data_IF_506267195142
#
_entry.id   IF_506267195142
#
_cell.length_a   1.000
_cell.length_b   1.000
_cell.length_c   1.000
_cell.angle_alpha   90.00
_cell.angle_beta   90.00
_cell.angle_gamma   90.00
#
_symmetry.space_group_name_H-M   'P 1'
#
loop_
_entity.id
_entity.type
_entity.pdbx_description
1 polymer ?
#
# COMPACT_ATOMS: atom_id res chain seq x y z
N UNK A 1 -21.39 7.54 -65.56
CA UNK A 1 -21.99 7.51 -66.63
C UNK A 1 -20.65 8.34 -68.21
N UNK A 2 -19.95 7.12 -68.52
CA UNK A 2 -20.50 6.18 -69.41
C UNK A 2 -19.58 5.15 -69.44
N UNK A 3 -20.23 3.64 -69.77
CA UNK A 3 -19.51 2.42 -69.93
C UNK A 3 -19.40 2.63 -71.85
N UNK A 4 -18.36 2.29 -71.98
CA UNK A 4 -17.41 0.70 -72.01
C UNK A 4 -17.36 -0.48 -73.19
N UNK A 5 -16.46 -0.95 -73.67
CA UNK A 5 -16.44 -1.28 -74.67
C UNK A 5 -15.19 -2.91 -75.09
N UNK A 6 -15.41 -4.07 -75.40
CA UNK A 6 -15.16 -5.33 -74.86
C UNK A 6 -14.90 -5.80 -75.80
N UNK A 7 -13.59 -7.00 -75.75
CA UNK A 7 -12.96 -8.02 -76.11
C UNK A 7 -13.37 -8.31 -77.70
N UNK A 8 -12.04 -8.53 -78.43
CA UNK A 8 -11.71 -10.04 -78.91
C UNK A 8 -10.57 -9.87 -79.49
N UNK A 9 -9.19 -10.76 -79.53
CA UNK A 9 -9.09 -12.05 -80.31
C UNK A 9 -9.43 -12.38 -81.58
N UNK A 10 -7.91 -12.20 -82.36
CA UNK A 10 -6.67 -12.94 -82.08
C UNK A 10 -6.04 -13.45 -83.80
N UNK A 11 -4.70 -13.65 -84.52
CA UNK A 11 -4.14 -14.99 -83.40
C UNK A 11 -2.53 -15.04 -84.06
N UNK A 12 -1.98 -15.55 -83.46
CA UNK A 12 -0.45 -16.02 -83.91
C UNK A 12 0.74 -16.57 -82.75
N UNK A 13 1.24 -17.35 -83.32
CA UNK A 13 2.94 -17.90 -83.00
C UNK A 13 3.77 -18.41 -83.58
N UNK A 14 4.89 -18.60 -83.67
CA UNK A 14 6.27 -19.03 -84.54
C UNK A 14 7.36 -19.25 -83.40
N UNK A 15 8.33 -20.28 -84.06
CA UNK A 15 9.19 -20.46 -83.34
C UNK A 15 10.60 -19.66 -83.22
N UNK A 16 11.75 -19.97 -82.64
CA UNK A 16 12.87 -19.55 -82.61
C UNK A 16 14.01 -19.38 -81.84
N UNK A 17 15.39 -20.79 -82.26
CA UNK A 17 16.22 -20.68 -81.74
C UNK A 17 17.07 -20.47 -80.08
N UNK A 18 17.18 -21.22 -79.38
CA UNK A 18 17.96 -21.63 -78.22
C UNK A 18 19.51 -20.95 -78.82
N UNK A 19 20.52 -19.68 -77.92
CA UNK A 19 21.66 -19.38 -78.23
C UNK A 19 22.12 -19.72 -77.04
N UNK A 20 23.74 -20.05 -76.90
CA UNK A 20 24.50 -20.25 -75.27
C UNK A 20 25.21 -19.00 -75.02
N UNK A 21 24.83 -18.24 -74.61
CA UNK A 21 25.81 -17.13 -74.09
C UNK A 21 26.81 -17.09 -72.89
N UNK A 22 27.89 -18.15 -73.37
CA UNK A 22 28.68 -18.11 -72.10
C UNK A 22 29.33 -16.64 -71.15
N UNK A 23 28.29 -15.67 -70.42
CA UNK A 23 28.55 -15.15 -69.35
C UNK A 23 29.83 -14.95 -68.56
N UNK A 24 31.13 -14.52 -68.24
CA UNK A 24 32.05 -14.24 -67.35
C UNK A 24 31.47 -13.36 -65.71
N UNK A 25 31.24 -13.84 -64.61
CA UNK A 25 31.22 -12.93 -63.97
C UNK A 25 32.14 -12.56 -63.40
N UNK A 26 32.46 -11.21 -63.63
CA UNK A 26 33.82 -10.06 -63.24
C UNK A 26 33.29 -9.32 -61.81
N UNK A 27 33.78 -10.20 -60.78
CA UNK A 27 33.40 -10.06 -59.57
C UNK A 27 34.16 -8.56 -59.23
N UNK A 28 33.39 -7.45 -59.32
CA UNK A 28 34.02 -5.99 -58.67
C UNK A 28 34.09 -6.49 -56.79
N UNK A 29 35.02 -5.90 -56.23
CA UNK A 29 35.23 -6.21 -54.71
C UNK A 29 34.62 -4.59 -54.21
N UNK A 30 33.44 -4.95 -54.08
CA UNK A 30 32.91 -3.39 -53.65
C UNK A 30 33.72 -3.21 -52.27
N UNK A 31 34.35 -1.21 -52.26
CA UNK A 31 34.76 -0.73 -51.59
C UNK A 31 33.97 -0.59 -50.35
N UNK A 32 34.67 -0.84 -48.99
CA UNK A 32 34.04 -0.63 -47.74
C UNK A 32 34.62 1.16 -47.37
N UNK A 33 33.26 1.91 -47.39
CA UNK A 33 33.30 3.09 -47.30
C UNK A 33 33.17 2.90 -45.81
N UNK A 34 34.49 3.56 -44.98
CA UNK A 34 34.54 3.54 -43.33
C UNK A 34 33.27 4.14 -42.58
N UNK A 35 32.78 3.29 -41.89
CA UNK A 35 31.61 3.61 -41.18
C UNK A 35 32.15 4.55 -40.22
N UNK A 36 31.60 6.01 -40.42
CA UNK A 36 31.64 6.75 -39.17
C UNK A 36 30.89 6.48 -37.76
N UNK A 37 31.80 7.14 -36.46
CA UNK A 37 31.61 6.91 -35.69
C UNK A 37 30.66 6.92 -35.01
N UNK A 38 29.14 6.92 -35.33
CA UNK A 38 28.00 7.57 -34.58
C UNK A 38 27.60 6.38 -33.46
N UNK A 39 28.65 5.92 -32.75
CA UNK A 39 28.41 5.12 -30.96
C UNK A 39 28.42 5.87 -29.88
N UNK A 40 29.10 7.01 -29.71
CA UNK A 40 29.82 7.75 -28.14
C UNK A 40 28.70 8.14 -27.85
N UNK A 41 27.57 8.27 -27.52
CA UNK A 41 26.25 9.04 -27.06
C UNK A 41 25.44 7.71 -26.21
N UNK A 42 24.99 6.31 -27.01
CA UNK A 42 24.61 5.78 -26.43
C UNK A 42 25.19 4.74 -25.34
N UNK A 43 26.14 4.40 -25.31
CA UNK A 43 27.16 4.24 -23.99
C UNK A 43 27.00 4.10 -22.44
N UNK A 44 27.09 5.68 -22.26
CA UNK A 44 27.06 6.69 -21.03
C UNK A 44 25.80 6.50 -20.57
N UNK A 45 24.74 6.81 -21.30
CA UNK A 45 23.21 6.70 -20.82
C UNK A 45 22.91 5.22 -19.97
N UNK A 46 23.38 4.14 -20.60
CA UNK A 46 23.56 2.95 -20.15
C UNK A 46 24.36 2.54 -19.11
N UNK A 47 25.28 3.38 -18.93
CA UNK A 47 26.43 3.23 -17.84
C UNK A 47 25.62 3.44 -16.42
N UNK A 48 25.10 4.77 -16.29
CA UNK A 48 24.38 5.67 -15.24
C UNK A 48 23.21 4.68 -14.36
N UNK A 49 22.41 3.96 -15.12
CA UNK A 49 21.34 2.94 -14.95
C UNK A 49 22.04 1.75 -14.31
N UNK A 50 22.18 2.05 -13.17
CA UNK A 50 22.30 0.18 -12.68
C UNK A 50 22.28 0.58 -11.12
N UNK A 51 22.62 -0.98 -10.58
CA UNK A 51 22.24 -0.76 -8.99
C UNK A 51 23.55 -0.14 -8.75
N UNK A 52 23.60 1.37 -7.91
CA UNK A 52 24.59 2.19 -7.12
C UNK A 52 25.01 1.77 -6.57
N UNK A 53 24.09 1.58 -5.31
CA UNK A 53 24.43 0.77 -3.80
C UNK A 53 24.40 -0.73 -3.51
N UNK A 54 24.87 -1.09 -2.83
CA UNK A 54 24.99 -2.28 -1.83
C UNK A 54 23.49 -2.26 -1.05
N UNK A 55 23.13 -3.86 -0.87
CA UNK A 55 22.20 -4.27 0.29
C UNK A 55 20.61 -4.91 -0.95
N UNK A 56 20.61 -4.29 -2.35
CA UNK A 56 19.68 -5.05 -3.31
C UNK A 56 19.34 -6.23 -3.31
N UNK A 57 18.22 -6.65 -3.13
CA UNK A 57 17.92 -7.93 -3.09
C UNK A 57 17.98 -8.39 -4.86
N UNK A 58 18.07 -9.86 -4.66
CA UNK A 58 18.82 -10.29 -6.25
C UNK A 58 17.55 -10.17 -6.77
N UNK A 59 16.03 -9.75 -6.70
CA UNK A 59 14.92 -9.59 -7.13
C UNK A 59 14.80 -7.98 -7.41
N UNK A 60 15.20 -7.08 -6.78
CA UNK A 60 15.50 -5.30 -6.93
C UNK A 60 16.65 -5.17 -7.75
N UNK A 61 17.80 -6.40 -7.54
CA UNK A 61 19.01 -5.72 -8.59
C UNK A 61 18.07 -6.28 -10.28
N UNK A 62 17.33 -7.59 -10.11
CA UNK A 62 16.39 -7.86 -11.33
C UNK A 62 15.97 -6.73 -12.01
N UNK A 63 15.00 -6.14 -10.79
CA UNK A 63 14.19 -4.89 -11.43
C UNK A 63 14.38 -4.02 -12.08
N UNK A 64 15.95 -3.77 -11.22
CA UNK A 64 16.92 -2.13 -11.57
C UNK A 64 16.95 -2.65 -13.20
N UNK A 65 17.96 -3.87 -13.26
CA UNK A 65 18.09 -4.27 -14.87
C UNK A 65 17.16 -3.90 -15.39
N UNK A 66 15.92 -4.64 -15.26
CA UNK A 66 14.36 -4.43 -16.35
C UNK A 66 14.07 -3.38 -16.32
N UNK A 67 14.24 -2.16 -15.58
CA UNK A 67 14.12 -0.92 -15.52
C UNK A 67 14.90 0.21 -16.55
N UNK A 68 16.19 -0.28 -16.47
CA UNK A 68 17.78 0.16 -17.03
C UNK A 68 17.42 -0.01 -18.16
N UNK A 69 17.02 -1.68 -18.66
CA UNK A 69 16.98 -1.78 -19.97
C UNK A 69 15.74 -0.98 -20.79
N UNK A 70 15.20 -0.39 -20.32
CA UNK A 70 14.01 0.89 -20.97
C UNK A 70 14.59 2.23 -21.15
N UNK A 71 15.92 2.45 -20.80
CA UNK A 71 16.35 3.97 -20.68
C UNK A 71 16.49 4.14 -22.23
N UNK A 72 15.39 5.47 -22.61
CA UNK A 72 15.34 5.99 -23.89
C UNK A 72 14.07 5.24 -24.99
N UNK A 73 13.82 4.79 -23.90
CA UNK A 73 11.89 4.00 -24.73
C UNK A 73 11.39 5.40 -24.19
N UNK A 74 9.85 5.67 -24.86
CA UNK A 74 9.44 6.95 -24.76
C UNK A 74 8.42 6.98 -23.16
N UNK A 75 8.07 7.97 -22.99
CA UNK A 75 6.99 7.93 -21.70
C UNK A 75 5.71 7.37 -23.18
N UNK A 76 4.88 7.53 -22.04
CA UNK A 76 3.03 6.98 -22.95
C UNK A 76 1.93 7.32 -21.58
N UNK A 77 1.62 8.17 -21.71
CA UNK A 77 0.38 7.69 -20.68
C UNK A 77 -0.44 7.03 -20.53
N UNK A 78 -0.62 6.11 -19.61
CA UNK A 78 -1.75 4.96 -19.65
C UNK A 78 -0.81 4.03 -20.38
N UNK A 79 0.62 4.16 -20.31
CA UNK A 79 1.64 3.37 -21.03
C UNK A 79 2.32 2.53 -20.66
N UNK A 80 2.17 0.75 -20.56
CA UNK A 80 3.11 -0.59 -19.67
C UNK A 80 1.16 -1.47 -19.50
N UNK A 81 0.41 -0.99 -19.89
CA UNK A 81 -1.18 -1.41 -18.72
C UNK A 81 -1.41 -2.24 -19.17
N UNK A 82 -1.13 -3.32 -20.36
CA UNK A 82 -1.48 -4.41 -21.02
C UNK A 82 -1.71 -5.62 -20.53
N UNK A 83 -2.45 -6.75 -20.69
CA UNK A 83 -3.07 -7.75 -19.76
C UNK A 83 -1.53 -8.45 -19.68
N UNK A 84 -0.42 -8.22 -20.67
CA UNK A 84 0.97 -8.63 -20.10
C UNK A 84 1.91 -7.49 -19.73
N UNK A 85 2.37 -7.30 -18.85
CA UNK A 85 3.01 -6.41 -18.58
C UNK A 85 4.74 -5.68 -19.66
N UNK A 86 4.44 -4.34 -19.88
CA UNK A 86 5.30 -3.87 -21.15
C UNK A 86 4.81 -3.26 -22.21
N UNK A 87 5.62 -2.38 -22.30
CA UNK A 87 5.16 -0.36 -23.03
C UNK A 87 4.66 -1.38 -23.99
N UNK A 88 3.38 -0.27 -24.22
CA UNK A 88 2.09 0.09 -24.69
C UNK A 88 1.80 0.95 -25.35
N UNK A 89 1.19 1.77 -26.73
CA UNK A 89 0.53 2.97 -26.57
C UNK A 89 -0.68 3.14 -25.43
N UNK A 90 -0.51 4.47 -24.74
CA UNK A 90 -0.56 5.23 -23.95
C UNK A 90 -2.27 5.73 -25.14
N UNK A 91 -2.72 7.45 -24.22
CA UNK A 91 -4.01 8.08 -24.54
C UNK A 91 -3.40 9.43 -24.41
N UNK A 92 -4.16 10.17 -25.35
CA UNK A 92 -4.26 11.68 -25.12
C UNK A 92 -4.94 12.16 -24.27
N UNK A 93 -4.42 12.52 -22.73
CA UNK A 93 -5.30 13.15 -21.22
C UNK A 93 -5.58 14.43 -21.94
N UNK A 94 -6.58 15.06 -21.83
CA UNK A 94 -7.55 16.07 -22.25
C UNK A 94 -7.40 17.25 -21.48
N UNK A 95 -6.38 16.99 -20.43
CA UNK A 95 -5.80 18.39 -19.52
C UNK A 95 -4.31 18.19 -20.11
N UNK A 96 -3.59 17.93 -20.50
CA UNK A 96 -2.02 17.89 -20.89
C UNK A 96 -1.68 17.30 -22.47
N UNK A 97 -1.88 18.72 -23.04
CA UNK A 97 -1.06 19.13 -24.31
C UNK A 97 0.63 17.90 -24.52
N UNK A 98 1.20 17.77 -24.01
CA UNK A 98 2.09 16.87 -24.06
C UNK A 98 1.42 15.47 -24.42
N UNK A 99 1.20 15.16 -23.62
CA UNK A 99 0.89 13.73 -23.90
C UNK A 99 0.01 13.56 -25.15
N UNK A 100 0.04 14.38 -26.43
CA UNK A 100 -1.22 14.52 -27.38
C UNK A 100 -0.49 13.58 -28.93
N UNK A 101 0.86 13.01 -28.23
CA UNK A 101 1.09 12.29 -29.27
C UNK A 101 1.22 10.26 -28.53
N UNK A 102 0.57 10.41 -26.95
CA UNK A 102 1.13 9.03 -26.87
C UNK A 102 0.14 7.84 -26.61
N UNK A 103 -0.56 8.23 -27.98
CA UNK A 103 -1.64 7.38 -28.48
C UNK A 103 -0.74 6.55 -30.06
N UNK A 104 0.59 7.44 -29.96
CA UNK A 104 1.11 7.25 -31.23
C UNK A 104 2.09 6.57 -31.23
N UNK A 105 3.15 7.22 -29.30
CA UNK A 105 4.08 6.31 -28.67
C UNK A 105 4.07 5.79 -27.66
N UNK A 106 4.63 3.88 -28.00
CA UNK A 106 4.78 3.76 -27.27
C UNK A 106 5.65 3.25 -26.46
N UNK A 107 5.37 2.79 -25.10
CA UNK A 107 5.95 3.46 -24.11
C UNK A 107 6.07 3.04 -22.80
N UNK A 108 5.74 3.60 -21.43
CA UNK A 108 5.66 3.61 -20.41
C UNK A 108 4.86 4.66 -19.62
N UNK A 109 3.84 4.73 -18.74
CA UNK A 109 3.98 5.70 -17.75
C UNK A 109 4.58 5.47 -16.23
N UNK A 110 4.49 5.78 -15.46
CA UNK A 110 5.16 5.59 -14.12
C UNK A 110 5.33 3.99 -13.62
N UNK A 111 3.69 4.08 -13.38
CA UNK A 111 3.37 3.00 -12.95
C UNK A 111 3.91 1.60 -13.66
N UNK A 112 3.37 1.49 -15.38
CA UNK A 112 3.73 0.90 -16.21
C UNK A 112 5.34 0.27 -16.08
N UNK A 113 5.71 1.12 -16.17
CA UNK A 113 7.25 0.91 -16.02
C UNK A 113 7.82 -0.08 -14.68
N UNK A 114 7.48 0.70 -13.69
CA UNK A 114 7.94 -0.50 -12.30
C UNK A 114 6.99 -1.90 -12.39
N UNK A 115 5.84 -1.86 -12.80
CA UNK A 115 4.93 -2.98 -12.97
C UNK A 115 6.01 -3.96 -14.02
N UNK A 116 6.35 -3.55 -14.87
CA UNK A 116 6.91 -3.99 -15.77
C UNK A 116 8.49 -4.96 -15.25
N UNK A 117 8.97 -3.70 -14.48
CA UNK A 117 10.28 -4.07 -13.85
C UNK A 117 10.39 -4.95 -12.69
N UNK A 118 9.42 -5.14 -12.31
CA UNK A 118 9.09 -6.33 -11.13
C UNK A 118 8.25 -7.28 -11.79
N UNK A 119 7.31 -7.43 -12.73
CA UNK A 119 7.13 -8.54 -13.65
C UNK A 119 8.45 -8.99 -14.55
N UNK A 120 9.12 -8.14 -14.88
CA UNK A 120 10.60 -9.00 -15.64
C UNK A 120 11.34 -9.60 -14.69
N UNK A 121 11.19 -9.18 -13.48
CA UNK A 121 12.01 -9.67 -12.03
C UNK A 121 11.45 -11.04 -11.87
N UNK A 122 10.28 -11.15 -11.57
CA UNK A 122 9.67 -12.37 -10.68
C UNK A 122 9.05 -13.27 -11.14
N UNK A 123 8.41 -13.05 -13.10
CA UNK A 123 7.49 -13.68 -13.41
C UNK A 123 5.64 -13.45 -13.32
N UNK A 124 5.47 -12.78 -12.45
CA UNK A 124 4.45 -12.18 -11.52
C UNK A 124 4.01 -11.14 -11.56
N UNK A 125 2.86 -10.68 -11.64
CA UNK A 125 2.53 -8.84 -12.04
C UNK A 125 2.13 -8.74 -10.52
N UNK A 126 2.73 -8.16 -9.66
CA UNK A 126 2.98 -8.23 -8.45
C UNK A 126 2.21 -6.55 -7.79
N UNK A 127 2.31 -5.39 -9.18
CA UNK A 127 2.29 -4.06 -9.13
C UNK A 127 1.25 -3.97 -10.16
N UNK A 128 0.33 -4.69 -10.19
CA UNK A 128 -0.69 -4.11 -11.45
C UNK A 128 -1.92 -2.65 -11.14
N UNK A 129 -1.87 -1.74 -11.51
CA UNK A 129 -2.65 -0.67 -10.89
C UNK A 129 -2.35 0.50 -11.23
N UNK A 130 -2.70 1.86 -10.95
CA UNK A 130 -2.20 3.32 -10.62
C UNK A 130 -0.39 3.18 -9.58
N UNK A 131 -0.23 4.35 -9.47
CA UNK A 131 1.19 4.64 -8.53
C UNK A 131 0.73 4.68 -7.36
N UNK A 132 -0.90 5.19 -7.00
CA UNK A 132 -1.76 4.71 -6.05
C UNK A 132 -2.19 3.51 -5.84
N UNK A 133 -2.30 2.80 -6.30
CA UNK A 133 -2.50 1.23 -6.31
C UNK A 133 -0.89 0.74 -5.48
N UNK A 134 -0.18 0.88 -5.82
CA UNK A 134 1.29 0.60 -5.99
C UNK A 134 1.72 1.13 -4.62
N UNK A 135 1.68 2.10 -4.54
CA UNK A 135 2.05 2.89 -3.10
C UNK A 135 1.64 1.86 -2.16
N UNK A 136 -0.57 1.67 -1.77
CA UNK A 136 -0.92 1.03 -1.34
C UNK A 136 -1.10 -0.23 -1.12
N UNK A 137 0.06 -1.03 -1.86
CA UNK A 137 -0.09 -2.43 -2.13
C UNK A 137 0.40 -2.89 -0.65
N UNK A 138 -0.05 -4.41 -0.98
CA UNK A 138 0.13 -5.73 0.25
C UNK A 138 1.50 -6.37 -0.31
N UNK A 139 1.91 -5.66 -1.18
CA UNK A 139 3.28 -6.62 -1.41
C UNK A 139 4.49 -5.81 -0.96
N UNK A 140 4.30 -4.60 -0.27
CA UNK A 140 5.14 -3.51 0.36
C UNK A 140 5.82 -4.28 1.52
N UNK A 141 7.18 -5.04 1.88
CA UNK A 141 7.33 -5.40 3.24
C UNK A 141 8.35 -4.03 4.15
N UNK A 142 8.24 -3.46 3.70
CA UNK A 142 8.81 -1.82 4.77
C UNK A 142 8.60 -0.62 3.82
N UNK A 143 7.65 0.14 4.77
CA UNK A 143 7.40 1.30 4.39
C UNK A 143 8.02 2.58 4.59
N UNK A 144 8.39 3.82 4.15
CA UNK A 144 9.15 4.97 4.39
C UNK A 144 8.90 6.24 4.34
N UNK A 145 8.48 6.83 5.74
CA UNK A 145 7.91 8.29 5.17
C UNK A 145 9.01 9.91 4.44
N UNK A 146 8.48 10.12 3.85
CA UNK A 146 8.85 11.29 3.41
C UNK A 146 9.94 11.73 4.37
N UNK A 147 9.58 11.71 5.83
CA UNK A 147 10.65 12.42 6.45
C UNK A 147 11.89 11.86 6.59
N UNK A 148 12.09 10.54 6.09
CA UNK A 148 13.06 9.59 7.02
C UNK A 148 14.10 9.60 5.09
N UNK A 149 13.17 10.53 4.14
CA UNK A 149 14.20 10.60 2.80
C UNK A 149 14.59 9.32 2.10
N UNK A 150 15.89 9.24 1.90
CA UNK A 150 16.35 8.06 0.67
C UNK A 150 17.32 7.69 2.12
N UNK A 151 17.31 8.05 3.19
CA UNK A 151 18.45 7.30 4.16
C UNK A 151 18.35 5.05 5.06
N UNK A 152 16.98 5.17 4.52
CA UNK A 152 16.88 3.51 4.59
C UNK A 152 16.35 2.49 3.44
N UNK A 153 16.83 3.42 2.32
CA UNK A 153 16.56 3.23 0.97
C UNK A 153 17.19 2.14 0.48
N UNK A 154 16.98 0.78 -0.48
CA UNK A 154 18.21 -0.17 -1.12
C UNK A 154 17.60 0.11 -2.44
N UNK A 155 18.29 -0.08 -3.40
CA UNK A 155 18.19 -0.30 -5.05
C UNK A 155 17.05 -0.76 -5.62
N UNK A 156 16.12 -0.36 -6.27
CA UNK A 156 15.05 -1.16 -6.49
C UNK A 156 13.60 -0.86 -5.22
N UNK A 157 13.83 -0.38 -4.47
CA UNK A 157 12.71 0.63 -3.53
C UNK A 157 12.20 1.63 -4.26
N UNK A 158 10.29 1.42 -4.04
CA UNK A 158 9.78 2.40 -4.86
C UNK A 158 9.59 3.90 -4.51
N UNK A 159 9.47 4.87 -4.90
CA UNK A 159 9.58 6.15 -4.50
C UNK A 159 8.32 6.90 -5.10
N UNK A 160 7.75 7.88 -4.42
CA UNK A 160 6.00 7.95 -4.56
C UNK A 160 5.97 9.44 -3.92
N UNK A 161 5.28 10.00 -5.07
CA UNK A 161 4.85 11.67 -4.95
C UNK A 161 3.46 11.71 -5.17
N UNK A 162 2.58 12.62 -4.22
CA UNK A 162 1.25 13.23 -4.24
C UNK A 162 1.52 13.38 -2.65
N UNK A 163 -0.06 14.35 -2.94
CA UNK A 163 -0.85 14.69 -1.70
C UNK A 163 -2.69 14.11 -1.42
N UNK A 164 -2.22 12.57 -0.14
CA UNK A 164 -3.43 12.00 -0.39
C UNK A 164 -3.82 11.17 -1.56
N UNK A 165 -3.54 11.15 -2.68
CA UNK A 165 -3.07 10.58 -4.15
C UNK A 165 -2.20 10.81 -4.42
N UNK A 166 -1.59 9.35 -4.62
CA UNK A 166 -0.48 9.34 -5.57
C UNK A 166 -0.27 9.77 -6.84
N UNK A 167 0.28 10.97 -7.47
CA UNK A 167 0.75 10.73 -8.94
C UNK A 167 1.77 10.22 -9.72
N UNK A 168 2.41 9.96 -9.24
CA UNK A 168 4.00 9.11 -9.59
C UNK A 168 5.12 8.24 -8.52
N UNK A 169 4.98 7.83 -9.45
CA UNK A 169 6.05 6.66 -8.98
C UNK A 169 7.79 6.44 -9.65
N UNK A 170 8.72 6.25 -9.09
CA UNK A 170 10.16 6.05 -9.47
C UNK A 170 10.77 4.97 -8.70
N UNK A 171 12.03 4.06 -9.28
CA UNK A 171 12.60 3.41 -8.52
C UNK A 171 13.77 3.73 -8.39
N UNK A 172 14.27 3.65 -6.76
CA UNK A 172 15.54 3.86 -6.50
C UNK A 172 16.90 3.13 -7.18
N UNK A 173 17.97 3.73 -7.58
CA UNK A 173 19.08 3.04 -7.95
C UNK A 173 20.18 2.98 -7.00
N UNK A 174 19.87 3.42 -5.80
CA UNK A 174 21.39 3.85 -4.66
C UNK A 174 21.72 5.30 -4.94
N UNK A 175 22.82 5.76 -4.46
CA UNK A 175 23.76 6.75 -5.20
C UNK A 175 22.55 7.88 -4.93
N UNK A 176 21.55 8.58 -4.73
CA UNK A 176 20.72 9.73 -4.69
C UNK A 176 20.20 9.42 -6.23
N UNK A 177 20.40 8.47 -7.06
CA UNK A 177 19.88 8.04 -8.30
C UNK A 177 18.68 7.37 -8.34
N UNK A 178 17.71 7.49 -8.96
CA UNK A 178 16.46 7.02 -9.47
C UNK A 178 16.18 6.81 -11.10
N UNK A 179 15.26 6.08 -11.34
CA UNK A 179 14.83 5.63 -13.20
C UNK A 179 13.33 5.71 -13.05
N UNK A 180 12.57 6.94 -13.93
CA UNK A 180 11.85 7.48 -14.11
C UNK A 180 11.17 7.09 -15.62
N UNK A 181 9.72 7.45 -15.50
CA UNK A 181 8.89 7.47 -16.66
C UNK A 181 8.07 8.94 -16.06
N UNK A 182 9.15 9.70 -16.56
CA UNK A 182 8.53 10.86 -15.62
C UNK A 182 7.04 11.85 -16.19
N UNK A 183 7.11 12.67 -17.26
CA UNK A 183 5.97 13.26 -17.91
C UNK A 183 5.78 13.09 -19.76
N UNK A 184 4.79 12.98 -20.07
CA UNK A 184 4.75 13.23 -21.43
C UNK A 184 5.68 13.99 -21.99
N UNK A 185 6.19 13.49 -23.73
CA UNK A 185 6.98 14.23 -24.42
C UNK A 185 8.64 13.99 -23.96
N UNK A 186 8.60 13.14 -23.00
CA UNK A 186 9.76 12.78 -22.06
C UNK A 186 10.05 11.10 -23.26
N UNK A 187 11.25 10.47 -22.31
CA UNK A 187 11.68 9.27 -22.11
C UNK A 187 12.04 8.79 -20.86
N UNK A 188 12.10 7.60 -20.33
CA UNK A 188 12.41 6.58 -19.58
C UNK A 188 14.05 6.83 -19.46
N UNK A 189 14.80 7.77 -18.21
CA UNK A 189 15.46 8.23 -17.71
C UNK A 189 16.28 7.95 -16.68
N UNK A 190 17.27 8.07 -16.00
CA UNK A 190 18.00 7.91 -14.76
C UNK A 190 17.78 9.74 -14.44
N UNK A 191 17.32 10.00 -13.33
CA UNK A 191 17.39 11.38 -12.41
C UNK A 191 18.06 11.47 -10.89
N UNK A 192 18.56 12.37 -10.50
CA UNK A 192 18.54 12.84 -8.81
C UNK A 192 17.69 12.96 -8.23
N UNK A 193 17.38 11.51 -7.37
CA UNK A 193 16.28 11.65 -6.21
C UNK A 193 15.85 13.23 -6.14
N UNK A 194 14.59 13.20 -6.40
CA UNK A 194 13.67 14.61 -5.33
C UNK A 194 12.51 14.10 -4.09
N UNK A 195 12.89 14.49 -2.78
CA UNK A 195 12.68 14.32 -1.56
C UNK A 195 11.44 15.67 -1.21
N UNK A 196 11.91 16.80 -2.20
CA UNK A 196 10.95 17.99 -1.84
C UNK A 196 10.11 18.13 -2.59
N UNK A 197 8.70 19.18 -1.89
CA UNK A 197 7.24 19.05 -2.48
C UNK A 197 6.74 17.90 -1.99
N UNK A 198 6.02 17.22 -3.05
CA UNK A 198 4.98 16.28 -2.33
C UNK A 198 5.10 14.54 -2.29
N UNK A 199 6.75 14.70 -2.36
CA UNK A 199 7.45 13.35 -1.62
C UNK A 199 6.88 12.47 -0.87
N UNK A 200 5.55 11.44 -0.74
CA UNK A 200 5.01 11.50 0.30
C UNK A 200 5.99 10.27 1.00
N UNK A 201 6.79 9.16 0.28
CA UNK A 201 8.07 8.64 0.52
C UNK A 201 8.39 7.43 0.29
N UNK A 202 8.24 6.15 0.59
CA UNK A 202 8.66 4.87 -0.54
C UNK A 202 8.09 3.56 0.08
N UNK A 203 8.59 2.37 -1.01
CA UNK A 203 8.34 0.73 -0.30
C UNK A 203 9.27 0.17 -0.79
N UNK A 204 9.42 -0.47 0.52
CA UNK A 204 10.11 -2.30 -0.09
C UNK A 204 9.24 -3.26 -0.63
N UNK A 205 9.35 -3.95 -2.06
CA UNK A 205 8.58 -4.80 -2.44
C UNK A 205 8.62 -5.93 -2.35
N UNK A 206 8.65 -6.86 -2.24
CA UNK A 206 8.32 -8.31 -2.23
C UNK A 206 8.72 -9.02 -3.20
N UNK A 207 9.89 -9.48 -3.73
CA UNK A 207 10.39 -10.59 -4.48
C UNK A 207 9.27 -11.84 -5.29
N UNK A 208 9.09 -12.32 -3.68
CA UNK A 208 8.24 -13.91 -4.13
C UNK A 208 7.06 -13.41 -4.30
N UNK A 209 6.43 -12.43 -4.27
CA UNK A 209 4.83 -12.16 -4.56
C UNK A 209 3.56 -13.10 -3.76
N UNK A 210 4.32 -13.33 -2.60
CA UNK A 210 3.15 -13.91 -1.14
C UNK A 210 3.26 -12.09 -0.49
N UNK A 211 1.94 -11.76 -0.31
CA UNK A 211 1.69 -10.76 0.43
C UNK A 211 2.74 -11.06 2.04
N UNK A 212 3.19 -10.08 2.23
CA UNK A 212 4.40 -10.56 3.66
C UNK A 212 3.43 -9.55 4.36
N UNK A 213 3.47 -10.35 5.82
CA UNK A 213 3.26 -9.52 6.91
C UNK A 213 3.94 -8.31 7.21
N UNK A 214 3.66 -6.96 7.72
CA UNK A 214 4.39 -6.23 8.39
C UNK A 214 5.08 -6.55 9.34
N UNK A 215 6.46 -6.02 9.10
CA UNK A 215 7.65 -6.22 10.47
C UNK A 215 6.61 -6.28 11.75
N UNK A 216 6.65 -7.10 12.46
CA UNK A 216 6.17 -7.66 13.46
C UNK A 216 6.86 -6.44 14.41
N UNK A 217 8.24 -6.31 14.70
CA UNK A 217 8.81 -5.49 15.48
C UNK A 217 8.16 -5.12 16.84
N UNK A 218 7.92 -6.11 17.34
CA UNK A 218 7.26 -6.08 18.72
C UNK A 218 5.72 -6.54 18.91
N UNK A 219 4.86 -5.92 17.64
CA UNK A 219 3.59 -6.19 17.41
C UNK A 219 3.09 -7.62 16.75
N UNK A 220 1.77 -7.71 16.96
CA UNK A 220 0.81 -8.88 16.68
C UNK A 220 0.41 -8.35 15.14
N UNK A 221 0.30 -9.49 14.33
CA UNK A 221 0.04 -9.60 12.96
C UNK A 221 -1.58 -9.53 12.83
N UNK A 222 -2.39 -8.69 12.53
CA UNK A 222 -4.24 -9.01 11.60
C UNK A 222 -3.61 -9.06 10.06
N UNK A 223 -5.40 -9.31 9.92
CA UNK A 223 -5.58 -8.64 8.59
C UNK A 223 -6.51 -7.94 8.59
N UNK A 224 -6.83 -6.67 7.85
CA UNK A 224 -7.59 -5.94 7.79
C UNK A 224 -8.87 -6.19 6.55
N UNK A 225 -9.81 -5.66 6.71
CA UNK A 225 -11.18 -5.89 5.64
C UNK A 225 -11.67 -4.74 5.77
N UNK A 226 -12.71 -4.58 3.68
CA UNK A 226 -12.76 -3.52 3.16
C UNK A 226 -12.19 -3.11 2.57
N UNK A 227 -12.19 -1.76 1.51
CA UNK A 227 -11.42 -1.40 0.78
C UNK A 227 -11.18 0.29 0.69
N UNK A 228 -10.16 0.95 0.97
CA UNK A 228 -9.94 2.27 1.52
C UNK A 228 -10.40 2.63 3.06
N UNK A 229 -9.49 1.58 3.31
CA UNK A 229 -9.49 1.66 5.13
C UNK A 229 -8.02 3.06 5.31
N UNK A 230 -8.16 3.61 6.16
CA UNK A 230 -7.59 4.69 6.38
C UNK A 230 -7.05 4.68 8.04
N UNK A 231 -5.71 4.77 7.87
CA UNK A 231 -4.85 5.02 9.26
C UNK A 231 -4.61 6.35 9.02
N UNK A 232 -4.36 6.84 10.47
CA UNK A 232 -4.46 7.68 11.39
C UNK A 232 -2.96 8.83 11.95
N UNK A 233 -2.37 9.84 12.29
CA UNK A 233 -1.61 10.28 13.00
C UNK A 233 -2.05 10.11 14.50
N UNK A 234 -3.20 10.07 14.84
CA UNK A 234 -3.68 9.86 16.21
C UNK A 234 -4.65 9.06 15.95
N UNK A 235 -5.52 8.39 17.48
CA UNK A 235 -6.80 7.38 17.14
C UNK A 235 -8.08 8.47 16.94
N UNK A 236 -8.21 9.18 16.48
CA UNK A 236 -9.36 9.90 15.91
C UNK A 236 -9.76 9.75 13.99
N UNK A 237 -10.62 10.00 13.87
CA UNK A 237 -11.16 9.87 12.26
C UNK A 237 -10.98 11.40 11.53
N UNK A 238 -10.98 12.20 12.52
CA UNK A 238 -10.72 13.45 12.44
C UNK A 238 -9.02 13.93 11.89
N UNK A 239 -7.91 13.18 12.44
CA UNK A 239 -6.61 13.03 12.43
C UNK A 239 -6.45 13.32 11.22
N UNK A 240 -4.90 13.70 10.81
CA UNK A 240 -4.35 13.49 9.41
C UNK A 240 -4.36 11.95 9.09
N UNK A 241 -4.41 11.73 7.51
CA UNK A 241 -4.38 10.39 7.25
C UNK A 241 -2.71 10.24 7.15
N UNK A 242 -2.44 8.92 7.18
CA UNK A 242 -0.89 8.14 7.17
C UNK A 242 -1.12 7.14 6.20
N UNK A 243 -1.91 6.46 5.74
CA UNK A 243 -1.94 5.32 4.76
C UNK A 243 -3.58 5.03 4.55
N UNK A 244 -3.67 4.33 3.36
CA UNK A 244 -4.78 4.59 2.62
C UNK A 244 -5.02 2.62 1.94
N UNK A 245 -5.16 1.72 2.55
CA UNK A 245 -5.34 0.36 2.73
C UNK A 245 -6.12 0.35 1.13
N UNK A 246 -5.48 0.47 -0.22
CA UNK A 246 -7.18 -0.16 -1.07
C UNK A 246 -7.58 -1.01 -1.07
N UNK A 247 -7.24 -2.53 -0.20
CA UNK A 247 -8.19 -3.95 -0.06
C UNK A 247 -7.77 -4.06 1.34
N UNK A 248 -8.16 -5.22 1.45
CA UNK A 248 -7.57 -6.15 2.34
C UNK A 248 -5.92 -6.27 2.79
N UNK A 249 -5.59 -5.96 3.75
CA UNK A 249 -3.87 -5.58 3.94
C UNK A 249 -3.55 -6.26 5.18
N UNK A 250 -2.54 -7.00 5.69
CA UNK A 250 -2.06 -7.34 6.90
C UNK A 250 -1.34 -6.39 7.73
N UNK A 251 -1.36 -5.97 8.94
CA UNK A 251 -1.31 -4.89 9.64
C UNK A 251 -0.40 -5.70 11.22
N UNK A 252 0.67 -5.11 11.39
CA UNK A 252 1.31 -5.41 12.59
C UNK A 252 1.17 -4.71 14.01
N UNK A 253 0.21 -4.83 14.65
CA UNK A 253 -0.44 -3.91 15.51
C UNK A 253 0.66 -4.41 16.59
N UNK A 254 1.04 -3.28 17.31
CA UNK A 254 2.10 -2.66 18.54
C UNK A 254 1.13 -3.26 19.74
N UNK A 255 0.01 -2.36 19.39
CA UNK A 255 -0.27 -2.03 20.97
C UNK A 255 -2.09 -1.41 20.53
N UNK A 256 -2.81 -1.41 21.53
CA UNK A 256 -4.06 -0.78 21.52
C UNK A 256 -4.61 0.44 22.67
N UNK A 257 -5.92 0.67 22.07
CA UNK A 257 -6.22 1.76 23.74
C UNK A 257 -7.83 2.32 23.12
N UNK A 258 -8.44 2.67 24.19
CA UNK A 258 -9.90 3.64 24.08
C UNK A 258 -9.83 4.75 23.47
N UNK A 259 -10.33 4.92 22.67
CA UNK A 259 -9.96 6.43 21.99
C UNK A 259 -11.49 7.07 21.66
N UNK A 260 -11.55 7.53 20.33
CA UNK A 260 -13.02 7.64 19.28
C UNK A 260 -13.74 6.72 19.14
N UNK A 261 -15.07 6.90 19.40
CA UNK A 261 -15.74 5.84 19.00
C UNK A 261 -16.10 6.11 17.65
N UNK A 262 -15.78 4.86 17.16
CA UNK A 262 -16.79 5.16 15.76
C UNK A 262 -17.36 4.04 15.47
N UNK A 263 -18.55 4.37 14.16
CA UNK A 263 -19.50 3.59 13.89
C UNK A 263 -19.30 3.88 12.36
N UNK A 264 -19.41 3.00 11.80
CA UNK A 264 -19.07 2.52 10.31
C UNK A 264 -19.70 0.57 9.71
N UNK A 265 -20.39 0.80 8.49
CA UNK A 265 -20.66 -0.48 8.30
C UNK A 265 -21.80 -1.50 9.15
N UNK A 266 -22.34 -0.65 10.25
CA UNK A 266 -23.05 -1.98 11.31
C UNK A 266 -22.19 -2.12 12.20
N UNK A 267 -21.11 -1.90 12.36
CA UNK A 267 -20.18 -1.74 13.53
C UNK A 267 -19.93 -0.55 14.22
N UNK A 268 -19.59 -0.78 15.81
CA UNK A 268 -19.67 0.54 16.28
C UNK A 268 -18.17 -0.10 17.37
N UNK A 269 -17.33 0.66 17.79
CA UNK A 269 -15.95 0.61 18.57
C UNK A 269 -15.17 1.30 19.32
N UNK A 270 -14.73 1.60 20.27
CA UNK A 270 -13.98 2.79 20.46
C UNK A 270 -12.72 2.50 21.02
N UNK A 271 -12.30 0.73 20.59
CA UNK A 271 -10.32 0.65 20.52
C UNK A 271 -10.25 0.99 19.14
N UNK A 272 -8.98 1.25 19.43
CA UNK A 272 -7.99 1.95 18.57
C UNK A 272 -6.55 1.39 18.41
N UNK A 273 -6.29 0.34 17.48
CA UNK A 273 -4.60 -0.36 17.29
C UNK A 273 -4.02 0.51 17.02
N UNK A 274 -2.89 0.66 17.43
CA UNK A 274 -1.63 1.61 16.97
C UNK A 274 -0.39 0.44 15.74
N UNK A 275 -0.13 0.81 15.08
CA UNK A 275 0.60 -0.08 13.99
C UNK A 275 2.43 0.05 14.04
N UNK A 276 2.78 -0.76 13.82
CA UNK A 276 4.40 -0.73 13.69
C UNK A 276 5.06 0.40 13.11
N UNK A 277 4.38 0.95 11.87
CA UNK A 277 5.23 2.36 11.51
C UNK A 277 4.18 3.94 12.26
N UNK A 278 3.39 3.29 13.37
CA UNK A 278 3.04 4.28 13.90
C UNK A 278 2.10 4.95 14.27
N UNK A 279 1.59 4.53 12.83
CA UNK A 279 0.32 5.15 13.19
C UNK A 279 -1.18 4.32 13.66
N UNK A 280 -2.10 5.05 13.43
CA UNK A 280 -3.25 4.62 14.08
C UNK A 280 -4.74 4.21 13.20
N UNK A 281 -5.59 2.99 13.55
CA UNK A 281 -6.21 2.75 12.99
C UNK A 281 -7.75 2.11 14.33
N UNK A 282 -9.01 2.12 13.73
CA UNK A 282 -10.07 1.90 14.80
C UNK A 282 -10.28 0.20 14.24
N UNK A 283 -10.06 -0.44 15.46
CA UNK A 283 -10.14 -1.87 15.21
C UNK A 283 -11.66 -2.41 14.21
N UNK A 284 -12.38 -1.94 14.08
CA UNK A 284 -13.66 -1.86 12.83
C UNK A 284 -13.59 -2.38 11.89
N UNK A 285 -11.86 -2.46 11.31
CA UNK A 285 -11.48 -2.66 10.32
C UNK A 285 -10.53 -3.73 10.00
N UNK A 286 -10.48 -4.05 11.36
CA UNK A 286 -9.28 -5.00 12.28
C UNK A 286 -10.09 -6.72 11.78
N UNK A 287 -10.16 -7.81 10.86
CA UNK A 287 -10.27 -8.97 11.41
C UNK A 287 -10.63 -9.49 12.77
N UNK A 288 -11.26 -9.20 13.41
CA UNK A 288 -10.96 -9.79 15.14
C UNK A 288 -12.21 -9.52 15.96
N UNK A 289 -12.48 -9.73 17.02
CA UNK A 289 -13.21 -9.53 17.96
C UNK A 289 -12.84 -7.99 18.79
N UNK A 290 -13.95 -6.71 19.22
CA UNK A 290 -13.49 -5.45 19.33
C UNK A 290 -12.04 -5.26 20.03
N UNK A 291 -11.57 -5.95 20.70
CA UNK A 291 -10.18 -6.03 21.42
C UNK A 291 -9.45 -6.82 20.92
N UNK A 292 -8.23 -6.57 20.44
CA UNK A 292 -7.62 -7.78 19.90
C UNK A 292 -6.87 -8.75 20.67
N UNK A 293 -7.18 -10.03 20.92
CA UNK A 293 -6.27 -11.00 21.75
C UNK A 293 -4.94 -10.93 21.66
N UNK A 294 -4.11 -10.60 22.69
CA UNK A 294 -2.60 -10.93 22.70
C UNK A 294 -1.82 -9.51 22.40
N UNK A 295 -2.95 -8.47 21.97
CA UNK A 295 -2.00 -6.94 22.38
C UNK A 295 -2.63 -6.42 23.20
N UNK A 296 -1.43 -5.54 23.49
CA UNK A 296 -0.88 -4.97 24.86
C UNK A 296 -1.41 -3.45 24.72
N UNK A 297 -2.24 -3.07 25.86
CA UNK A 297 -2.70 -1.91 26.21
C UNK A 297 -1.48 -0.48 26.03
N UNK A 298 -1.43 0.36 24.68
CA UNK A 298 -0.45 1.16 24.35
C UNK A 298 0.09 2.33 25.60
N UNK A 299 0.29 2.14 26.56
CA UNK A 299 0.59 2.58 27.91
C UNK A 299 0.02 4.19 28.57
N UNK A 300 -0.84 4.52 26.97
CA UNK A 300 -1.53 5.82 27.49
C UNK A 300 -2.37 5.86 28.36
N UNK A 301 -2.54 6.04 29.50
CA UNK A 301 -3.58 6.39 30.30
C UNK A 301 -4.35 7.70 30.16
N UNK A 302 -4.70 7.85 29.10
CA UNK A 302 -5.61 9.01 28.90
C UNK A 302 -6.43 7.99 28.70
N UNK A 303 -7.40 8.36 29.51
CA UNK A 303 -9.26 7.60 29.41
C UNK A 303 -9.77 8.32 28.05
N UNK A 304 -10.72 7.74 27.77
CA UNK A 304 -11.69 8.32 26.95
C UNK A 304 -12.46 9.46 27.44
N UNK A 305 -12.76 10.80 26.64
CA UNK A 305 -13.22 12.08 27.45
C UNK A 305 -14.58 11.15 27.92
N UNK A 306 -15.22 11.75 28.94
CA UNK A 306 -16.79 11.00 29.52
C UNK A 306 -17.87 11.23 28.62
N UNK A 307 -18.23 10.63 28.05
CA UNK A 307 -19.78 10.60 27.42
C UNK A 307 -20.62 9.98 28.49
N UNK A 308 -21.75 11.58 27.99
CA UNK A 308 -22.79 11.21 28.70
C UNK A 308 -22.64 11.04 30.54
N UNK A 309 -21.93 11.23 30.99
CA UNK A 309 -21.95 11.77 32.59
C UNK A 309 -21.52 10.65 32.93
N UNK A 310 -20.51 9.55 32.46
CA UNK A 310 -19.79 8.33 33.26
C UNK A 310 -18.52 9.18 33.72
N UNK A 311 -18.02 8.34 35.26
CA UNK A 311 -16.93 8.38 36.03
C UNK A 311 -15.80 7.03 35.79
N UNK A 312 -14.60 7.65 35.71
CA UNK A 312 -13.95 6.52 35.07
C UNK A 312 -13.30 6.29 36.77
N UNK A 313 -13.03 4.54 36.80
CA UNK A 313 -12.40 3.83 38.12
C UNK A 313 -11.00 2.49 37.36
N UNK A 314 -10.32 2.33 38.37
CA UNK A 314 -9.10 1.73 37.74
C UNK A 314 -10.04 0.13 38.84
N UNK A 315 -9.76 -0.87 37.84
CA UNK A 315 -10.04 -2.08 38.53
C UNK A 315 -8.81 -2.86 39.28
N UNK A 316 -9.31 -4.14 39.31
CA UNK A 316 -7.84 -4.81 40.36
C UNK A 316 -8.69 -6.54 40.09
N UNK A 317 -7.33 -7.68 40.51
CA UNK A 317 -7.40 -8.52 39.98
C UNK A 317 -7.27 -9.38 38.69
N UNK A 318 -7.70 -10.17 38.57
CA UNK A 318 -7.48 -10.80 36.65
C UNK A 318 -8.76 -11.62 36.58
N UNK A 319 -9.24 -11.32 35.11
CA UNK A 319 -10.02 -11.89 34.96
C UNK A 319 -11.53 -11.87 35.43
N UNK A 320 -11.42 -10.14 35.69
CA UNK A 320 -13.07 -10.10 35.97
C UNK A 320 -13.87 -9.75 35.01
N UNK A 321 -14.99 -10.48 35.11
CA UNK A 321 -16.36 -10.62 34.07
C UNK A 321 -17.16 -9.49 34.48
N UNK A 322 -18.21 -9.28 33.03
CA UNK A 322 -19.20 -8.10 33.18
C UNK A 322 -20.34 -9.06 32.50
N UNK A 323 -21.37 -8.66 33.36
CA UNK A 323 -22.43 -8.98 32.90
C UNK A 323 -23.93 -8.82 32.36
N UNK A 324 -24.96 -8.78 31.92
CA UNK A 324 -25.75 -8.56 31.32
C UNK A 324 -27.10 -7.81 32.06
N UNK A 325 -26.59 -8.14 33.40
CA UNK A 325 -27.64 -8.32 34.54
C UNK A 325 -26.82 -7.81 35.89
N UNK A 326 -27.36 -7.21 37.32
CA UNK A 326 -26.00 -6.88 38.12
C UNK A 326 -26.53 -8.50 39.25
N UNK A 327 -26.01 -9.44 38.37
CA UNK A 327 -25.89 -10.72 39.11
C UNK A 327 -25.28 -11.52 38.85
N UNK A 328 -23.93 -12.57 39.36
CA UNK A 328 -22.94 -13.44 38.61
C UNK A 328 -23.55 -14.61 37.66
N UNK A 329 -24.95 -15.13 37.84
CA UNK A 329 -25.81 -15.53 36.88
C UNK A 329 -26.05 -15.06 35.62
N UNK A 330 -26.23 -14.25 35.67
CA UNK A 330 -26.81 -13.38 34.48
C UNK A 330 -25.33 -13.66 32.79
N UNK A 331 -25.78 -14.05 31.91
CA UNK A 331 -24.86 -13.79 30.67
C UNK A 331 -23.46 -12.66 30.81
N UNK A 332 -22.79 -13.26 30.69
CA UNK A 332 -21.20 -12.62 30.54
C UNK A 332 -21.14 -11.96 29.60
N UNK A 333 -21.01 -10.80 29.76
CA UNK A 333 -21.08 -9.78 28.41
C UNK A 333 -19.48 -9.62 27.72
N UNK A 334 -18.39 -9.14 28.76
CA UNK A 334 -17.16 -9.08 28.88
C UNK A 334 -16.54 -9.66 29.59
N UNK A 335 -14.96 -9.74 29.27
CA UNK A 335 -13.75 -10.45 30.51
C UNK A 335 -12.88 -9.44 30.38
N UNK A 336 -12.15 -8.61 31.50
CA UNK A 336 -10.98 -8.37 31.49
C UNK A 336 -10.10 -9.05 31.92
N UNK A 337 -8.96 -10.04 31.31
CA UNK A 337 -7.77 -10.29 32.01
C UNK A 337 -7.01 -9.78 32.75
N UNK A 338 -6.78 -8.74 32.54
CA UNK A 338 -5.92 -7.72 33.70
C UNK A 338 -6.25 -6.87 34.23
N UNK A 339 -5.87 -5.93 35.12
CA UNK A 339 -6.49 -4.76 35.73
C UNK A 339 -6.67 -3.53 34.44
N UNK A 340 -7.77 -2.37 34.42
CA UNK A 340 -7.87 -1.62 33.48
C UNK A 340 -8.66 -0.20 33.87
N UNK A 341 -9.03 0.40 33.19
CA UNK A 341 -9.88 1.57 33.19
C UNK A 341 -10.93 1.01 33.26
N UNK A 342 -12.22 1.16 33.84
CA UNK A 342 -13.68 0.81 33.23
C UNK A 342 -14.41 2.46 33.75
N UNK A 343 -15.63 3.00 32.62
CA UNK A 343 -16.18 3.91 32.97
C UNK A 343 -17.78 3.65 33.36
N UNK A 344 -17.83 3.63 34.56
CA UNK A 344 -19.34 3.61 35.40
C UNK A 344 -20.22 4.89 35.31
N UNK A 345 -21.07 4.83 34.63
CA UNK A 345 -22.51 5.54 34.11
C UNK A 345 -23.16 5.32 35.37
N UNK A 346 -23.80 4.95 36.56
CA UNK A 346 -24.30 4.31 37.15
C UNK A 346 -24.00 3.05 38.47
N UNK A 347 -24.85 3.01 39.23
CA UNK A 347 -24.50 1.87 40.17
C UNK A 347 -25.60 2.19 41.47
N UNK A 348 -25.84 0.20 41.70
CA UNK A 348 -26.84 -0.15 42.38
C UNK A 348 -26.66 -1.21 43.14
N UNK A 349 -27.37 -1.56 44.14
CA UNK A 349 -27.42 -2.43 45.07
C UNK A 349 -28.56 -3.43 44.59
N UNK A 350 -27.69 -4.95 44.53
CA UNK A 350 -28.13 -6.01 44.01
C UNK A 350 -28.42 -7.45 43.89
N UNK A 351 -27.57 -8.64 43.38
CA UNK A 351 -26.69 -10.01 44.37
C UNK A 351 -25.43 -9.96 44.93
N UNK A 352 -25.38 -9.81 46.18
CA UNK A 352 -24.31 -9.99 47.16
C UNK A 352 -23.47 -10.42 46.47
N UNK A 353 -22.00 -10.23 46.40
CA UNK A 353 -21.12 -11.19 45.79
C UNK A 353 -19.89 -11.36 47.01
N UNK A 354 -19.05 -12.13 46.92
CA UNK A 354 -18.46 -12.65 47.99
C UNK A 354 -16.79 -13.33 46.84
N UNK A 355 -15.67 -12.32 47.65
CA UNK A 355 -14.65 -13.04 46.98
C UNK A 355 -13.22 -12.46 47.91
N UNK A 356 -12.66 -13.07 48.29
CA UNK A 356 -11.29 -12.94 48.85
C UNK A 356 -11.46 -12.76 50.78
N UNK A 357 -13.12 -13.10 50.59
CA UNK A 357 -13.28 -12.72 52.64
C UNK A 357 -14.35 -11.45 52.45
N UNK A 358 -14.46 -10.49 51.17
CA UNK A 358 -15.24 -9.53 51.44
C UNK A 358 -16.24 -9.97 50.71
N UNK A 359 -17.32 -8.87 51.20
CA UNK A 359 -18.91 -9.49 50.31
C UNK A 359 -19.29 -7.76 50.31
N UNK A 360 -19.81 -7.55 49.41
CA UNK A 360 -20.26 -6.29 48.94
C UNK A 360 -20.97 -6.92 47.59
N UNK A 361 -22.76 -5.60 48.06
CA UNK A 361 -23.76 -5.72 46.76
C UNK A 361 -24.25 -4.62 45.88
N UNK A 362 -22.68 -4.12 45.70
CA UNK A 362 -22.70 -2.50 45.18
C UNK A 362 -22.38 -3.35 43.50
N UNK A 363 -23.19 -2.94 42.27
CA UNK A 363 -22.61 -2.88 41.04
C UNK A 363 -22.63 -1.99 40.37
N UNK A 364 -21.56 -2.07 39.45
CA UNK A 364 -21.49 -0.50 38.54
C UNK A 364 -21.91 -0.86 37.51
N UNK A 365 -22.75 0.04 36.67
CA UNK A 365 -23.14 -0.34 35.53
C UNK A 365 -22.25 0.76 34.93
N UNK A 366 -21.64 -0.17 33.47
CA UNK A 366 -20.39 0.23 32.62
C UNK A 366 -21.09 0.97 31.32
N UNK A 367 -20.68 1.54 30.24
CA UNK A 367 -20.86 2.83 28.94
C UNK A 367 -21.37 1.75 28.35
N UNK A 368 -21.09 0.22 27.95
CA UNK A 368 -21.44 -0.83 27.09
C UNK A 368 -22.91 -0.98 27.44
N UNK A 369 -23.05 -0.87 29.19
CA UNK A 369 -24.55 -1.04 29.22
C UNK A 369 -24.29 -2.43 29.87
N UNK A 370 -23.27 -3.30 30.53
CA UNK A 370 -23.01 -3.75 30.89
C UNK A 370 -22.62 -3.62 32.70
N UNK A 371 -22.99 -4.90 33.46
CA UNK A 371 -22.88 -4.47 35.04
C UNK A 371 -21.26 -5.32 35.23
N UNK A 372 -20.64 -4.70 36.63
CA UNK A 372 -19.61 -5.61 37.08
C UNK A 372 -19.44 -5.38 38.72
N UNK A 373 -19.42 -6.36 38.98
CA UNK A 373 -19.52 -6.05 41.19
C UNK A 373 -19.06 -5.29 41.57
N UNK A 374 -19.11 -3.99 42.47
CA UNK A 374 -17.84 -2.98 42.97
C UNK A 374 -16.80 -3.75 43.29
N UNK A 375 -17.01 -4.65 43.83
CA UNK A 375 -15.53 -5.82 44.73
C UNK A 375 -14.58 -5.64 44.12
N UNK A 376 -14.32 -5.68 42.64
CA UNK A 376 -12.82 -5.55 41.50
C UNK A 376 -12.46 -4.13 40.77
N UNK A 377 -13.31 -3.16 41.95
CA UNK A 377 -13.27 -1.65 41.35
C UNK A 377 -12.32 -1.14 42.63
N UNK A 378 -10.94 -0.24 42.70
CA UNK A 378 -10.24 0.18 43.70
C UNK A 378 -11.03 1.66 43.60
N UNK A 379 -11.73 1.37 44.72
CA UNK A 379 -12.24 2.60 45.50
C UNK A 379 -13.00 1.90 46.89
N UNK A 380 -13.68 2.84 47.28
CA UNK A 380 -14.67 2.49 48.52
C UNK A 380 -16.03 1.54 48.13
N UNK A 381 -16.80 0.92 49.32
CA UNK A 381 -17.30 -0.44 48.59
C UNK A 381 -18.89 0.17 47.94
N UNK A 382 -19.11 1.73 48.04
CA UNK A 382 -19.91 2.46 46.81
C UNK A 382 -19.20 3.32 46.46
N UNK A 383 -19.40 3.57 45.07
CA UNK A 383 -18.02 4.11 44.40
C UNK A 383 -18.86 5.94 44.50
N UNK A 384 -17.58 7.22 45.14
CA UNK A 384 -18.02 8.44 45.13
C UNK A 384 -18.08 8.99 44.05
N UNK A 385 -19.06 9.76 43.50
CA UNK A 385 -19.54 10.36 42.19
C UNK A 385 -20.35 9.83 41.52
N UNK A 386 -20.67 8.85 41.42
CA UNK A 386 -21.22 7.71 40.58
C UNK A 386 -22.67 7.96 40.89
N UNK A 387 -23.63 7.87 40.28
CA UNK A 387 -24.96 8.40 40.31
C UNK A 387 -25.86 6.87 40.65
N UNK A 388 -26.92 6.71 41.36
CA UNK A 388 -27.43 5.37 41.86
C UNK A 388 -28.21 5.32 40.54
N UNK A 389 -28.51 3.89 39.87
CA UNK A 389 -29.10 3.33 38.90
C UNK A 389 -31.07 3.47 39.86
#
# INVERSE_FOLDING_TARGET
>A
MTNGGTRRRTTGALLGASVLGLSAFVSVPAHAAPAEAASGQATTAAADCAVLSPGASATAQAAVSAACSQIGVWYSWGGGHGATPGATYGYYDGSDPDSLHDNERKGFDCSGLVRYAYWRATGKDLLNGTSDDQFHSSQATARFSAAQGTAPLLPGDLMFWGNGHIHHVAMYLGGGQMVEAYESGTHIRVAPVRTGGDYAGAIRVNGSGTPVPPPADGGTVFETWGTGVRTHSSPSTSASVVDTFAGPTQVSVQCQEHAETVTAEGYTNDIWSKLSDGSWMTNIYIKGPASLPGVPDCGGSSAPPPSGGSTAFQTWGTGVRTHSEPNVNAAVVDYFPQPTTVNVVCQAHAQPVTADGYTNDAWAKLTDGSWMTVIYVKGPEWLPGVATC
#
